data_IF_385597352213
#
_entry.id   IF_385597352213
#
_cell.length_a   1.000
_cell.length_b   1.000
_cell.length_c   1.000
_cell.angle_alpha   90.00
_cell.angle_beta   90.00
_cell.angle_gamma   90.00
#
_symmetry.space_group_name_H-M   'P 1'
#
loop_
_entity.id
_entity.type
_entity.pdbx_description
1 polymer ?
#
# COMPACT_ATOMS: atom_id res chain seq x y z
N UNK A 1 -10.13 -4.71 -24.90
CA UNK A 1 -10.05 -5.02 -23.11
C UNK A 1 -11.23 -4.13 -22.48
N UNK A 2 -12.16 -5.14 -22.15
CA UNK A 2 -13.55 -4.29 -21.29
C UNK A 2 -12.97 -4.33 -20.05
N UNK A 3 -12.83 -2.95 -19.37
CA UNK A 3 -12.95 -3.00 -18.26
C UNK A 3 -14.16 -3.47 -16.97
N UNK A 4 -15.46 -3.71 -17.59
CA UNK A 4 -16.35 -4.67 -16.95
C UNK A 4 -15.99 -5.85 -16.73
N UNK A 5 -14.98 -6.56 -17.24
CA UNK A 5 -14.55 -7.90 -16.35
C UNK A 5 -13.54 -7.71 -15.06
N UNK A 6 -12.90 -6.60 -15.36
CA UNK A 6 -11.95 -6.01 -14.21
C UNK A 6 -12.33 -5.80 -13.23
N UNK A 7 -13.87 -4.42 -12.91
CA UNK A 7 -14.56 -4.46 -11.88
C UNK A 7 -15.44 -5.72 -11.60
N UNK A 8 -16.05 -6.68 -12.14
CA UNK A 8 -16.78 -7.86 -11.81
C UNK A 8 -15.41 -7.91 -10.96
N UNK A 9 -14.37 -8.76 -11.61
CA UNK A 9 -13.57 -9.10 -10.72
C UNK A 9 -13.05 -8.83 -9.57
N UNK A 10 -12.79 -7.49 -9.40
CA UNK A 10 -12.84 -6.49 -8.19
C UNK A 10 -14.25 -6.95 -7.01
N UNK A 11 -15.36 -6.70 -7.39
CA UNK A 11 -16.57 -7.32 -7.00
C UNK A 11 -16.51 -9.11 -6.36
N UNK A 12 -15.89 -9.62 -7.52
CA UNK A 12 -15.67 -11.29 -6.77
C UNK A 12 -14.69 -11.08 -5.89
N UNK A 13 -13.97 -10.56 -5.46
CA UNK A 13 -12.58 -11.10 -5.06
C UNK A 13 -12.36 -9.96 -3.72
N UNK A 14 -13.39 -9.41 -3.80
CA UNK A 14 -13.62 -8.25 -2.44
C UNK A 14 -13.53 -8.61 -1.28
N UNK A 15 -13.80 -9.67 -0.84
CA UNK A 15 -13.78 -10.46 0.73
C UNK A 15 -12.21 -10.83 0.91
N UNK A 16 -11.36 -11.50 -0.24
CA UNK A 16 -9.93 -11.73 -0.40
C UNK A 16 -9.19 -10.30 -0.28
N UNK A 17 -9.68 -9.48 -0.72
CA UNK A 17 -9.05 -8.09 -0.87
C UNK A 17 -8.83 -7.37 0.42
N UNK A 18 -10.24 -7.17 1.31
CA UNK A 18 -10.28 -6.92 2.83
C UNK A 18 -9.69 -7.61 3.42
N UNK A 19 -9.41 -9.19 3.38
CA UNK A 19 -8.34 -9.83 4.13
C UNK A 19 -6.96 -9.65 4.11
N UNK A 20 -6.64 -9.36 3.16
CA UNK A 20 -5.32 -9.12 2.58
C UNK A 20 -4.63 -7.80 3.11
N UNK A 21 -5.75 -6.95 3.53
CA UNK A 21 -5.97 -5.28 3.66
C UNK A 21 -5.66 -5.73 5.38
N UNK A 22 -6.73 -6.71 5.95
CA UNK A 22 -7.08 -6.42 7.26
C UNK A 22 -5.33 -7.60 7.53
N UNK A 23 -4.67 -8.21 6.97
CA UNK A 23 -3.56 -8.45 7.35
C UNK A 23 -2.54 -7.46 7.97
N UNK A 24 -2.26 -6.78 6.04
CA UNK A 24 -1.44 -5.38 6.97
C UNK A 24 -1.65 -4.88 7.74
N UNK A 25 -2.86 -4.00 7.92
CA UNK A 25 -3.65 -3.55 9.30
C UNK A 25 -2.86 -3.79 10.23
N UNK A 26 -2.76 -5.61 10.72
CA UNK A 26 -2.41 -5.59 12.28
C UNK A 26 -0.81 -5.58 12.60
N UNK A 27 -0.35 -5.41 11.38
CA UNK A 27 1.14 -5.13 11.36
C UNK A 27 0.95 -3.41 12.45
N UNK A 28 1.80 -3.31 13.22
CA UNK A 28 1.89 -1.61 13.62
C UNK A 28 2.93 -1.30 13.29
N UNK A 29 2.81 -0.57 11.78
CA UNK A 29 4.30 -0.03 11.48
C UNK A 29 4.28 1.58 11.72
N UNK A 30 4.51 1.79 12.92
CA UNK A 30 4.65 3.04 13.49
C UNK A 30 5.86 3.45 13.92
N UNK A 31 6.07 4.64 12.51
CA UNK A 31 7.35 4.57 12.38
C UNK A 31 8.17 5.98 13.43
N UNK A 32 7.55 6.59 13.80
CA UNK A 32 7.64 7.91 14.96
C UNK A 32 8.18 7.27 16.08
N UNK A 33 8.17 5.57 16.35
CA UNK A 33 8.47 4.78 17.37
C UNK A 33 9.34 3.84 17.16
N UNK A 34 10.97 4.08 18.05
CA UNK A 34 12.02 3.02 17.59
C UNK A 34 11.88 1.81 18.37
N UNK A 35 10.71 1.14 19.19
CA UNK A 35 10.54 0.09 19.51
C UNK A 35 9.31 -0.75 18.22
N UNK A 36 8.98 -0.25 17.10
CA UNK A 36 8.12 -0.42 16.01
C UNK A 36 8.95 -0.77 15.32
N UNK A 37 10.75 -0.37 15.01
CA UNK A 37 11.49 -0.34 13.45
C UNK A 37 11.13 -2.33 13.11
N UNK A 38 11.41 -3.14 13.77
CA UNK A 38 10.85 -4.50 13.49
C UNK A 38 9.68 -4.46 12.84
N UNK A 39 8.43 -3.88 13.26
CA UNK A 39 6.84 -4.35 12.35
C UNK A 39 7.33 -3.62 11.38
N UNK A 40 7.39 -2.01 11.24
CA UNK A 40 7.95 -1.22 9.79
C UNK A 40 8.87 -1.94 8.79
N UNK A 41 9.61 -3.09 9.31
CA UNK A 41 10.41 -4.17 8.21
C UNK A 41 9.01 -5.28 8.00
N UNK A 42 8.77 -5.81 9.12
CA UNK A 42 7.37 -6.72 8.70
C UNK A 42 6.74 -6.54 7.46
N UNK A 43 6.02 -4.97 7.63
CA UNK A 43 5.30 -4.48 6.98
C UNK A 43 5.46 -4.39 4.92
N UNK A 44 6.79 -4.14 5.39
CA UNK A 44 7.71 -4.05 3.70
C UNK A 44 7.60 -5.10 3.17
N UNK A 45 8.38 -6.51 3.90
CA UNK A 45 8.13 -7.56 3.79
C UNK A 45 7.46 -8.02 3.53
N UNK A 46 6.00 -7.97 3.78
CA UNK A 46 4.85 -8.02 3.82
C UNK A 46 4.30 -7.47 2.06
N UNK A 47 4.45 -6.64 2.05
CA UNK A 47 4.55 -5.78 0.58
C UNK A 47 5.03 -6.43 -0.66
N UNK A 48 6.67 -6.55 -0.42
CA UNK A 48 7.23 -7.39 -0.89
C UNK A 48 6.33 -8.85 -1.41
N UNK A 49 6.04 -9.57 -0.50
CA UNK A 49 5.41 -11.13 -0.77
C UNK A 49 4.08 -10.73 -1.53
N UNK A 50 3.26 -9.86 -0.95
CA UNK A 50 2.24 -9.98 -1.79
C UNK A 50 2.13 -9.08 -3.21
N UNK A 51 2.76 -8.16 -3.38
CA UNK A 51 3.98 -7.88 -4.96
C UNK A 51 4.36 -9.03 -5.83
N UNK A 52 4.90 -10.12 -4.59
CA UNK A 52 5.22 -10.79 -5.96
C UNK A 52 4.29 -12.16 -5.86
N UNK A 53 3.44 -12.22 -5.38
CA UNK A 53 2.37 -12.96 -5.67
C UNK A 53 1.56 -12.66 -7.41
N UNK A 54 1.42 -11.38 -7.47
CA UNK A 54 1.17 -10.80 -8.68
C UNK A 54 2.02 -10.58 -9.61
N UNK A 55 3.41 -11.29 -9.77
CA UNK A 55 4.48 -11.43 -10.52
C UNK A 55 4.80 -10.00 -10.76
N UNK A 56 4.83 -9.04 -9.90
CA UNK A 56 6.01 -7.50 -9.76
C UNK A 56 7.53 -8.46 -9.05
N UNK A 57 8.85 -7.72 -9.97
CA UNK A 57 9.91 -7.84 -9.46
C UNK A 57 10.20 -6.79 -8.10
N UNK A 58 9.63 -7.31 -7.17
CA UNK A 58 9.39 -6.45 -5.84
C UNK A 58 10.83 -6.71 -4.85
N UNK A 59 11.24 -5.70 -4.44
CA UNK A 59 12.13 -6.18 -3.21
C UNK A 59 11.90 -4.77 -1.89
N UNK A 60 12.41 -5.44 -0.81
CA UNK A 60 12.49 -4.35 0.10
C UNK A 60 14.23 -3.68 0.03
N UNK A 61 14.02 -2.28 0.04
CA UNK A 61 15.75 -1.45 -0.57
C UNK A 61 15.63 -0.88 1.15
N UNK A 62 16.96 -1.69 2.09
CA UNK A 62 17.18 -0.91 3.57
C UNK A 62 17.69 0.85 3.21
N UNK A 63 17.21 1.74 4.07
CA UNK A 63 17.59 2.86 4.35
C UNK A 63 18.61 3.46 5.52
N UNK A 64 18.77 4.12 5.98
CA UNK A 64 19.33 5.10 6.94
C UNK A 64 18.02 4.37 8.07
N UNK A 65 16.62 4.70 7.57
CA UNK A 65 15.33 4.79 8.37
C UNK A 65 14.54 3.19 8.30
N UNK A 66 13.58 3.66 8.00
CA UNK A 66 12.63 2.70 7.81
C UNK A 66 12.79 2.02 6.39
N UNK A 67 13.04 1.00 5.35
CA UNK A 67 13.12 0.59 4.69
C UNK A 67 11.93 1.22 3.20
N UNK A 68 12.12 1.14 1.95
CA UNK A 68 11.71 1.50 1.05
C UNK A 68 10.91 -0.31 0.25
N UNK A 69 9.93 -0.21 -0.47
CA UNK A 69 9.83 -1.00 -1.65
C UNK A 69 9.50 -1.03 -2.72
N UNK A 70 10.39 -1.35 -3.34
CA UNK A 70 10.31 -1.43 -4.93
C UNK A 70 9.74 -2.82 -5.94
N UNK A 71 8.58 -2.08 -6.12
CA UNK A 71 8.26 -3.61 -7.24
C UNK A 71 8.33 -3.15 -8.74
N UNK A 72 8.32 -3.62 -9.47
CA UNK A 72 8.10 -3.17 -11.40
C UNK A 72 7.54 -4.55 -11.62
N UNK A 73 6.74 -4.16 -12.55
CA UNK A 73 5.80 -4.78 -13.51
C UNK A 73 6.36 -4.47 -15.03
N UNK A 74 6.51 -5.73 -15.63
CA UNK A 74 6.56 -5.71 -16.83
C UNK A 74 5.26 -5.57 -17.92
N UNK A 75 5.98 -4.16 -19.03
CA UNK A 75 4.74 -3.79 -19.51
C UNK A 75 4.93 -3.03 -20.71
N UNK A 76 4.30 -2.61 -21.85
CA UNK A 76 4.32 -1.32 -22.53
C UNK A 76 3.66 -0.07 -22.48
N UNK A 77 4.00 0.88 -23.22
CA UNK A 77 3.43 2.11 -23.49
C UNK A 77 3.89 2.64 -21.96
N UNK A 78 3.26 4.04 -21.65
CA UNK A 78 3.65 4.60 -20.93
C UNK A 78 3.93 4.54 -19.74
N UNK A 79 4.82 4.42 -18.58
CA UNK A 79 5.71 4.04 -17.24
C UNK A 79 4.60 4.93 -16.24
N UNK A 80 3.97 4.26 -15.51
CA UNK A 80 2.98 4.64 -14.14
C UNK A 80 4.32 4.08 -12.84
N UNK A 81 4.28 5.00 -12.27
CA UNK A 81 5.06 4.84 -10.66
C UNK A 81 3.71 5.37 -10.04
N UNK A 82 3.43 3.88 -9.07
CA UNK A 82 2.70 4.32 -7.87
C UNK A 82 3.26 4.35 -6.64
N UNK A 83 2.96 6.01 -5.73
CA UNK A 83 3.24 5.80 -4.59
C UNK A 83 2.47 6.06 -3.47
N UNK A 84 2.82 5.36 -2.20
CA UNK A 84 2.15 5.46 -1.01
C UNK A 84 2.96 4.90 -0.07
N UNK A 85 2.53 4.95 1.22
CA UNK A 85 3.28 4.84 2.82
C UNK A 85 2.50 3.65 3.22
N UNK A 86 3.38 2.98 3.86
CA UNK A 86 3.47 1.86 4.84
C UNK A 86 3.30 1.86 6.46
N UNK A 87 3.70 3.00 6.62
CA UNK A 87 3.91 3.25 8.13
C UNK A 87 2.70 3.60 8.87
N UNK A 88 2.69 4.05 9.75
CA UNK A 88 1.02 4.68 10.68
C UNK A 88 1.55 6.00 11.66
N UNK A 89 0.45 6.52 11.94
CA UNK A 89 0.95 7.08 13.28
C UNK A 89 0.73 6.11 14.83
N UNK A 90 1.14 6.55 15.71
CA UNK A 90 0.75 6.16 16.90
C UNK A 90 -0.61 6.00 17.15
N UNK A 91 -1.30 4.85 17.70
CA UNK A 91 -3.05 5.06 18.28
C UNK A 91 -3.36 5.09 19.79
N UNK A 92 -2.12 6.55 20.49
CA UNK A 92 -2.79 6.91 21.33
C UNK A 92 -3.53 8.31 21.49
N UNK A 93 -4.34 8.53 22.31
CA UNK A 93 -4.73 7.69 23.29
C UNK A 93 -5.73 6.31 22.66
N UNK A 94 -4.98 5.57 23.78
CA UNK A 94 -6.17 4.03 23.09
C UNK A 94 -7.39 4.35 23.54
N UNK A 95 -7.89 4.83 24.70
CA UNK A 95 -8.54 5.15 25.25
C UNK A 95 -10.00 5.51 24.63
N UNK A 96 -9.75 6.38 23.56
CA UNK A 96 -10.77 6.93 22.37
C UNK A 96 -11.37 5.92 21.15
N UNK A 97 -10.88 4.86 21.47
CA UNK A 97 -10.49 3.66 20.28
C UNK A 97 -11.82 2.81 20.52
N UNK A 98 -12.61 2.92 19.91
CA UNK A 98 -14.08 2.26 19.70
C UNK A 98 -13.99 0.48 19.74
N UNK A 99 -12.53 0.03 19.41
CA UNK A 99 -12.25 -1.33 19.16
C UNK A 99 -10.42 -0.82 18.55
N UNK A 100 -10.08 -1.93 19.37
CA UNK A 100 -8.38 -1.93 19.47
C UNK A 100 -8.05 -1.60 17.97
N UNK A 101 -6.97 -0.48 18.10
CA UNK A 101 -6.12 -0.11 16.57
C UNK A 101 -5.70 -1.11 15.28
N UNK A 102 -4.81 -1.71 15.77
CA UNK A 102 -4.70 -2.70 15.14
C UNK A 102 -5.44 -4.43 14.92
N UNK A 103 -6.73 -4.17 14.94
CA UNK A 103 -7.81 -5.27 15.45
C UNK A 103 -8.57 -5.17 14.36
N UNK A 104 -8.59 -5.25 13.08
CA UNK A 104 -9.37 -4.17 11.88
C UNK A 104 -10.51 -4.72 11.93
N UNK A 105 -11.87 -4.28 11.63
CA UNK A 105 -13.15 -4.65 11.98
C UNK A 105 -13.61 -3.98 10.52
N UNK A 106 -14.77 -4.93 9.84
CA UNK A 106 -15.60 -4.32 8.50
C UNK A 106 -16.98 -4.25 9.47
N UNK A 107 -17.36 -2.84 9.36
CA UNK A 107 -19.05 -2.60 9.88
C UNK A 107 -19.71 -2.11 9.49
N UNK A 108 -20.80 -2.44 9.70
CA UNK A 108 -22.22 -1.97 8.75
C UNK A 108 -22.87 -0.51 9.62
N UNK A 109 -22.41 0.36 9.04
CA UNK A 109 -22.98 2.03 9.23
C UNK A 109 -23.96 2.48 8.45
N UNK A 110 -24.82 3.33 8.35
CA UNK A 110 -25.82 4.27 8.09
C UNK A 110 -25.41 4.81 6.50
N UNK A 111 -24.06 4.58 6.61
CA UNK A 111 -22.89 5.27 5.40
C UNK A 111 -22.36 4.22 4.51
N UNK A 112 -22.82 3.16 5.17
CA UNK A 112 -22.49 1.59 4.17
C UNK A 112 -21.56 0.94 5.26
N UNK A 113 -20.96 -0.27 4.24
CA UNK A 113 -19.46 -0.56 5.29
C UNK A 113 -18.51 0.15 4.97
N UNK A 114 -17.92 0.27 6.24
CA UNK A 114 -16.66 0.63 6.25
C UNK A 114 -16.07 -0.15 7.24
N UNK A 115 -14.32 0.02 6.70
CA UNK A 115 -13.19 -0.71 8.16
C UNK A 115 -12.31 0.40 9.03
N UNK A 116 -12.65 -0.39 9.76
CA UNK A 116 -12.08 0.44 11.30
C UNK A 116 -10.88 -0.13 11.60
N UNK A 117 -9.64 0.68 11.59
CA UNK A 117 -8.33 0.07 12.12
C UNK A 117 -7.42 1.52 11.86
N UNK A 118 -6.17 1.47 12.66
CA UNK A 118 -5.10 2.21 12.32
C UNK A 118 -4.65 2.23 10.70
N UNK A 119 -4.20 3.36 10.34
CA UNK A 119 -4.00 2.85 9.02
C UNK A 119 -5.31 2.52 7.68
N UNK A 120 -6.31 2.72 8.55
CA UNK A 120 -7.33 1.66 7.84
C UNK A 120 -7.40 2.95 5.85
N UNK A 121 -7.58 4.06 6.16
CA UNK A 121 -7.51 5.40 5.21
C UNK A 121 -6.01 5.73 5.12
N UNK A 122 -5.30 6.06 5.62
CA UNK A 122 -4.22 6.52 6.22
C UNK A 122 -3.20 5.83 6.34
N UNK A 123 -2.08 5.20 5.46
CA UNK A 123 -2.44 5.25 3.78
C UNK A 123 -2.71 3.47 3.31
N UNK A 124 -2.35 2.65 4.22
CA UNK A 124 -2.49 1.38 4.19
C UNK A 124 -3.51 0.64 2.83
N UNK A 125 -4.71 1.50 3.63
CA UNK A 125 -6.28 1.37 2.83
C UNK A 125 -5.88 1.78 1.42
N UNK A 126 -5.43 3.04 1.11
CA UNK A 126 -5.06 3.96 -0.21
C UNK A 126 -4.01 2.81 -1.13
N UNK A 127 -3.05 2.95 -0.20
CA UNK A 127 -2.41 1.78 -0.95
C UNK A 127 -2.42 0.84 -1.26
N UNK A 128 -3.51 -0.09 -1.22
CA UNK A 128 -4.49 -1.90 -1.31
C UNK A 128 -4.88 -1.37 -2.13
N UNK A 129 -6.02 -0.15 -2.53
CA UNK A 129 -6.86 0.37 -3.69
C UNK A 129 -6.00 -0.09 -5.38
N UNK A 130 -4.76 0.40 -5.17
CA UNK A 130 -4.36 0.51 -6.42
C UNK A 130 -3.49 -1.24 -6.51
N UNK A 131 -3.01 -1.55 -5.44
CA UNK A 131 -2.30 -3.24 -5.56
C UNK A 131 -3.56 -4.26 -6.02
N UNK A 132 -4.97 -4.21 -5.28
CA UNK A 132 -5.84 -4.78 -5.99
C UNK A 132 -6.62 -4.69 -7.14
N UNK A 133 -6.56 -3.56 -7.61
CA UNK A 133 -6.61 -2.96 -9.09
C UNK A 133 -5.77 -3.62 -10.16
N UNK A 134 -4.33 -3.46 -9.50
CA UNK A 134 -3.36 -4.51 -10.67
C UNK A 134 -3.41 -5.84 -10.50
N UNK A 135 -4.05 -6.38 -9.43
CA UNK A 135 -4.34 -7.21 -9.04
C UNK A 135 -5.56 -8.33 -9.56
N UNK A 136 -6.45 -7.83 -9.99
CA UNK A 136 -7.87 -7.73 -10.39
C UNK A 136 -7.31 -7.98 -12.26
N UNK A 137 -6.74 -6.91 -12.78
CA UNK A 137 -6.26 -6.78 -13.90
C UNK A 137 -5.51 -7.20 -14.88
N UNK A 138 -4.58 -8.27 -13.54
CA UNK A 138 -3.68 -9.04 -14.15
C UNK A 138 -4.47 -10.67 -14.07
N UNK A 139 -5.45 -10.49 -12.70
CA UNK A 139 -5.86 -12.05 -13.20
C UNK A 139 -7.04 -12.00 -14.38
N UNK A 140 -7.42 -10.90 -15.13
CA UNK A 140 -8.23 -11.08 -16.01
C UNK A 140 -7.54 -10.99 -17.83
N UNK A 141 -6.51 -10.21 -17.80
CA UNK A 141 -5.81 -10.32 -18.72
C UNK A 141 -4.10 -10.22 -18.75
N UNK A 142 -3.95 -11.28 -17.60
CA UNK A 142 -2.09 -11.67 -17.54
C UNK A 142 -0.97 -10.80 -17.58
N UNK A 143 -1.46 -9.77 -17.79
CA UNK A 143 -0.36 -8.37 -17.75
C UNK A 143 -1.18 -7.16 -17.85
N UNK A 144 -0.35 -6.23 -17.03
CA UNK A 144 -0.71 -4.40 -16.81
C UNK A 144 -0.86 -3.91 -18.69
N UNK A 145 -2.04 -3.29 -18.64
CA UNK A 145 -1.71 -2.68 -19.69
C UNK A 145 -1.01 -1.67 -20.37
N UNK A 146 0.27 -1.45 -19.09
CA UNK A 146 1.19 -0.40 -19.09
C UNK A 146 2.48 -1.03 -17.90
N UNK A 147 3.60 -0.24 -18.10
CA UNK A 147 4.43 -0.31 -16.95
C UNK A 147 4.18 0.20 -15.81
N UNK A 148 4.49 -0.49 -14.88
CA UNK A 148 4.10 -0.01 -13.61
C UNK A 148 4.79 -0.43 -12.26
N UNK A 149 5.43 0.74 -11.66
CA UNK A 149 6.23 0.75 -10.47
C UNK A 149 5.85 0.90 -9.43
N UNK A 150 5.15 0.09 -8.16
CA UNK A 150 5.27 0.19 -7.06
C UNK A 150 6.16 0.98 -6.39
N UNK A 151 6.04 1.93 -5.28
CA UNK A 151 7.08 2.83 -4.58
C UNK A 151 6.50 3.01 -3.14
N UNK A 152 6.91 2.55 -2.47
CA UNK A 152 6.31 2.47 -0.88
C UNK A 152 7.20 3.05 0.71
N UNK A 153 7.14 4.08 0.94
CA UNK A 153 7.79 4.25 1.79
C UNK A 153 6.84 3.97 3.55
N UNK A 154 8.82 4.15 4.39
CA UNK A 154 8.23 3.77 5.54
C UNK A 154 7.85 4.76 6.57
N UNK A 155 8.44 5.89 6.18
CA UNK A 155 8.78 7.50 6.66
C UNK A 155 7.95 8.73 6.83
N UNK A 156 6.47 8.20 6.22
CA UNK A 156 5.97 9.43 5.71
C UNK A 156 5.52 10.49 6.83
N UNK A 157 5.08 9.39 7.89
CA UNK A 157 4.50 9.60 9.15
C UNK A 157 5.59 10.35 10.34
N UNK A 158 6.99 10.07 10.14
CA UNK A 158 8.01 10.68 10.59
C UNK A 158 9.09 11.62 9.91
N UNK A 159 8.33 12.28 8.66
CA UNK A 159 9.09 13.34 7.97
C UNK A 159 9.89 13.00 6.75
N UNK A 160 9.81 11.56 6.21
CA UNK A 160 10.14 11.28 5.38
C UNK A 160 11.74 11.35 5.06
N UNK A 161 12.62 11.17 5.54
CA UNK A 161 13.73 11.93 5.96
C UNK A 161 14.70 10.66 4.89
N UNK A 162 14.55 9.72 4.31
CA UNK A 162 15.25 8.14 3.97
C UNK A 162 14.20 8.74 2.66
N UNK A 163 13.66 9.17 2.12
CA UNK A 163 12.71 9.64 0.47
C UNK A 163 13.95 10.29 -0.60
N UNK A 164 13.66 11.46 -0.34
CA UNK A 164 14.89 12.36 -1.23
C UNK A 164 16.11 11.82 -1.59
N UNK A 165 17.11 11.21 -0.54
CA UNK A 165 17.84 10.42 -0.84
C UNK A 165 18.05 9.61 -1.64
N UNK A 166 17.34 8.48 -0.78
CA UNK A 166 16.65 7.27 -1.63
C UNK A 166 16.40 7.59 -3.46
N UNK A 167 15.45 8.69 -3.90
CA UNK A 167 15.18 8.96 -5.02
C UNK A 167 16.16 9.50 -5.81
N UNK A 168 17.15 9.78 -5.23
CA UNK A 168 18.39 11.05 -5.92
C UNK A 168 19.26 9.79 -6.36
N UNK A 169 19.37 8.67 -5.71
CA UNK A 169 20.20 7.39 -5.61
C UNK A 169 19.92 6.40 -6.97
N UNK A 170 18.42 6.32 -7.15
CA UNK A 170 17.61 5.61 -7.36
C UNK A 170 16.91 6.31 -9.45
N UNK A 171 17.31 7.53 -9.44
CA UNK A 171 16.85 8.85 -10.09
C UNK A 171 16.31 7.63 -11.31
N UNK A 172 17.50 7.24 -11.87
CA UNK A 172 17.14 5.87 -13.17
C UNK A 172 15.97 4.97 -13.12
N UNK A 173 16.07 4.29 -12.30
CA UNK A 173 15.24 3.22 -11.70
C UNK A 173 13.75 3.48 -11.74
N UNK A 174 13.64 4.72 -10.72
CA UNK A 174 12.44 5.31 -10.32
C UNK A 174 12.14 6.56 -11.42
N UNK A 175 12.82 6.56 -12.55
CA UNK A 175 12.14 7.47 -13.70
C UNK A 175 10.74 6.68 -14.23
N UNK A 176 9.44 7.83 -14.41
CA UNK A 176 8.16 7.53 -14.61
C UNK A 176 7.76 8.43 -15.72
N UNK A 177 6.49 8.30 -16.09
CA UNK A 177 6.18 9.46 -17.40
C UNK A 177 4.66 9.94 -16.73
N UNK A 178 4.27 9.03 -15.87
CA UNK A 178 3.52 9.76 -14.82
C UNK A 178 3.96 9.03 -13.31
N UNK A 179 3.38 9.67 -12.30
CA UNK A 179 3.51 9.71 -10.85
C UNK A 179 1.84 9.44 -10.10
N UNK A 180 1.32 8.62 -9.59
CA UNK A 180 -0.26 8.53 -8.63
C UNK A 180 0.54 8.70 -7.18
N UNK A 181 0.04 9.76 -6.52
CA UNK A 181 0.15 9.52 -5.37
C UNK A 181 -0.99 9.98 -4.62
N UNK A 182 -1.35 8.47 -3.95
CA UNK A 182 -2.66 8.66 -3.53
C UNK A 182 -2.53 8.86 -1.65
N UNK A 183 -2.73 9.63 -1.33
CA UNK A 183 -2.80 10.12 0.18
C UNK A 183 -3.51 11.58 0.33
N UNK A 184 -4.66 10.91 0.45
CA UNK A 184 -6.11 11.97 0.17
C UNK A 184 -6.56 11.97 1.55
N UNK A 185 -7.47 13.01 1.56
CA UNK A 185 -8.51 12.99 2.22
C UNK A 185 -9.92 12.47 2.03
N UNK A 186 -10.64 11.51 3.22
CA UNK A 186 -12.29 11.44 2.98
C UNK A 186 -12.90 12.38 3.15
N UNK A 187 -13.84 12.51 1.97
CA UNK A 187 -15.06 13.42 1.92
C UNK A 187 -16.20 12.20 2.61
N UNK A 188 -16.78 12.75 3.37
CA UNK A 188 -17.97 12.13 4.32
C UNK A 188 -19.44 12.78 3.89
#
# INVERSE_FOLDING_TARGET
MTISKVLNQIDEDLPNSIDRLFELLKIKSISTDHAYKSECKKAADWLVSDLRTMGFDANRRDTSGHPMVVGHSKGTGPHVMFYGHYDVQPADPLELWDSPPFEPKLEETKKGKVIRARGAADDKGQLMTFVEACRAWKKIHGKLPVRVSMFFEGEEESGSHSLVPFMKANASELKSDIALICDTGLYL
#
